data_IF_264597246673
#
_entry.id   IF_264597246673
#
_cell.length_a   1.000
_cell.length_b   1.000
_cell.length_c   1.000
_cell.angle_alpha   90.00
_cell.angle_beta   90.00
_cell.angle_gamma   90.00
#
_symmetry.space_group_name_H-M   'P 1'
#
loop_
_entity.id
_entity.type
_entity.pdbx_description
1 polymer ?
#
# COMPACT_ATOMS: atom_id res chain seq x y z
N UNK A 1 8.13 -2.34 6.77
CA UNK A 1 8.52 -3.09 5.23
C UNK A 1 9.16 -4.48 5.36
N UNK A 2 9.27 -5.01 4.30
CA UNK A 2 9.76 -6.35 3.90
C UNK A 2 9.51 -6.39 2.23
N UNK A 3 10.31 -6.58 1.34
CA UNK A 3 10.66 -6.54 -0.04
C UNK A 3 9.93 -5.43 -0.89
N UNK A 4 9.35 -4.40 -0.05
CA UNK A 4 8.82 -3.19 -0.96
C UNK A 4 9.21 -2.85 -2.18
N UNK A 5 8.34 -3.20 -3.46
CA UNK A 5 8.53 -3.09 -4.94
C UNK A 5 7.79 -1.82 -5.81
N UNK A 6 7.16 -1.14 -4.84
CA UNK A 6 7.22 0.37 -5.61
C UNK A 6 6.54 1.29 -4.74
N UNK A 7 7.08 2.76 -4.88
CA UNK A 7 6.66 3.80 -4.11
C UNK A 7 5.90 4.53 -5.27
N UNK A 8 5.30 5.85 -4.36
CA UNK A 8 4.66 6.37 -5.62
C UNK A 8 4.30 7.94 -4.36
N UNK A 9 4.88 9.20 -4.88
CA UNK A 9 4.18 10.47 -4.26
C UNK A 9 3.25 11.24 -5.13
N UNK A 10 2.11 11.99 -3.99
CA UNK A 10 1.38 12.69 -4.36
C UNK A 10 1.33 14.24 -3.71
N UNK A 11 1.60 15.24 -4.12
CA UNK A 11 1.99 16.19 -3.03
C UNK A 11 2.95 15.69 -1.80
N UNK A 12 3.21 15.79 -0.65
CA UNK A 12 3.71 15.50 -0.01
C UNK A 12 3.40 14.10 0.61
N UNK A 13 2.40 13.33 0.20
CA UNK A 13 2.14 12.04 0.65
C UNK A 13 2.97 11.30 -0.06
N UNK A 14 2.82 9.93 0.56
CA UNK A 14 4.17 8.86 0.37
C UNK A 14 3.51 7.67 0.44
N UNK A 15 3.35 6.87 -0.71
CA UNK A 15 2.47 5.59 -0.96
C UNK A 15 3.67 4.47 -1.35
N UNK A 16 3.99 3.15 -0.23
CA UNK A 16 4.67 2.07 -1.10
C UNK A 16 4.30 1.24 -1.05
N UNK A 17 4.24 -0.07 -1.68
CA UNK A 17 3.91 -1.46 -1.97
C UNK A 17 4.76 -2.09 -0.77
N UNK A 18 4.50 -2.47 0.36
CA UNK A 18 5.10 -3.28 1.42
C UNK A 18 4.59 -5.02 0.89
N UNK A 19 4.95 -5.45 -0.10
CA UNK A 19 4.80 -6.37 -0.80
C UNK A 19 5.10 -7.72 -0.05
N UNK A 20 5.70 -8.06 0.58
CA UNK A 20 5.49 -9.45 1.64
C UNK A 20 5.08 -8.97 2.64
N UNK A 21 4.55 -8.08 3.23
CA UNK A 21 3.52 -7.91 4.13
C UNK A 21 2.23 -7.69 3.69
N UNK A 22 1.80 -8.03 2.19
CA UNK A 22 0.48 -8.11 1.69
C UNK A 22 -0.10 -6.76 2.30
N UNK A 23 0.45 -5.25 1.66
CA UNK A 23 -0.39 -4.02 2.77
C UNK A 23 0.29 -2.79 1.61
N UNK A 24 -0.35 -1.98 1.44
CA UNK A 24 0.52 -0.68 0.78
C UNK A 24 0.51 0.28 2.08
N UNK A 25 1.30 1.00 2.46
CA UNK A 25 1.75 1.83 3.50
C UNK A 25 1.40 3.13 3.15
N UNK A 26 0.64 4.19 3.70
CA UNK A 26 0.47 5.59 3.45
C UNK A 26 0.92 6.61 4.75
N UNK A 27 2.05 7.43 3.96
CA UNK A 27 2.09 8.52 5.14
C UNK A 27 1.83 10.01 4.26
N UNK A 28 0.98 10.80 5.28
CA UNK A 28 0.56 12.16 5.00
C UNK A 28 1.65 12.87 4.38
N UNK A 29 3.26 12.68 4.60
CA UNK A 29 4.53 13.48 4.82
C UNK A 29 5.59 12.56 4.45
N UNK A 30 5.94 13.00 3.71
CA UNK A 30 7.39 11.91 3.04
C UNK A 30 8.36 12.13 4.12
N UNK A 31 8.31 13.57 4.47
CA UNK A 31 9.27 14.23 5.56
C UNK A 31 9.20 13.58 6.91
N UNK A 32 8.02 12.72 7.43
CA UNK A 32 7.70 12.01 8.59
C UNK A 32 7.86 10.84 7.70
N UNK A 33 7.75 10.51 6.77
CA UNK A 33 8.73 8.71 6.16
C UNK A 33 9.91 8.82 6.53
N UNK A 34 10.50 10.31 6.49
CA UNK A 34 11.87 10.41 6.08
C UNK A 34 12.69 10.05 7.61
N UNK A 35 12.10 11.14 8.37
CA UNK A 35 12.25 10.52 9.99
C UNK A 35 11.93 9.47 10.79
N UNK A 36 11.72 8.42 10.51
CA UNK A 36 11.27 7.26 10.29
C UNK A 36 10.05 7.04 11.67
N UNK A 37 9.12 7.63 11.11
CA UNK A 37 8.07 7.64 11.83
C UNK A 37 7.35 6.99 11.51
N UNK A 38 6.12 5.81 12.17
CA UNK A 38 5.63 5.31 11.72
C UNK A 38 4.38 5.46 10.27
N UNK A 39 3.73 4.36 9.45
CA UNK A 39 3.11 5.03 8.55
C UNK A 39 1.68 5.53 8.92
N UNK A 40 0.76 6.75 9.00
CA UNK A 40 -0.25 6.77 9.08
C UNK A 40 -1.74 6.23 8.91
N UNK A 41 -1.60 5.48 7.66
CA UNK A 41 -2.42 4.65 7.97
C UNK A 41 -1.80 3.16 6.66
N UNK A 42 -2.60 1.69 6.42
CA UNK A 42 -2.15 1.24 5.06
C UNK A 42 -3.38 0.20 5.06
N UNK A 43 -3.24 -0.14 3.54
CA UNK A 43 -4.44 -1.22 3.09
C UNK A 43 -4.09 -2.39 2.95
N UNK A 44 -4.93 -3.47 3.34
CA UNK A 44 -4.29 -5.10 3.27
C UNK A 44 -4.48 -5.73 4.00
N UNK A 45 -4.12 -7.10 4.39
CA UNK A 45 -4.51 -7.96 5.04
C UNK A 45 -4.65 -7.66 6.52
N UNK A 46 -5.94 -7.91 7.44
CA UNK A 46 -5.82 -8.27 8.77
C UNK A 46 -6.58 -6.78 9.68
N UNK A 47 -7.02 -6.78 10.34
CA UNK A 47 -7.57 -5.58 11.48
C UNK A 47 -6.43 -4.83 12.12
N UNK A 48 -5.26 -4.88 12.06
CA UNK A 48 -4.04 -4.65 13.01
C UNK A 48 -3.03 -4.57 11.63
N UNK A 49 -1.67 -3.70 12.08
CA UNK A 49 -0.50 -3.92 11.32
C UNK A 49 0.39 -5.10 11.37
N UNK A 50 0.28 -5.82 12.06
CA UNK A 50 0.90 -6.66 12.53
C UNK A 50 0.09 -7.84 11.45
N UNK A 51 -1.28 -7.93 11.58
CA UNK A 51 -1.40 -9.40 10.47
C UNK A 51 -0.21 -9.01 9.21
N UNK A 52 -0.08 -9.87 8.72
CA UNK A 52 1.36 -10.03 7.18
C UNK A 52 0.81 -11.24 6.56
N UNK A 53 -0.19 -11.51 6.58
CA UNK A 53 -0.62 -13.05 5.88
C UNK A 53 -1.40 -12.44 4.34
N UNK A 54 -1.07 -13.56 3.53
CA UNK A 54 -1.56 -13.60 2.43
C UNK A 54 -3.18 -13.34 2.12
N UNK A 55 -4.06 -12.06 1.99
CA UNK A 55 -5.60 -12.52 1.80
C UNK A 55 -6.67 -12.16 0.18
N UNK A 56 -7.48 -12.56 0.08
CA UNK A 56 -8.12 -12.65 -1.25
C UNK A 56 -9.19 -11.84 -0.98
N UNK A 57 -9.94 -11.43 -0.29
CA UNK A 57 -10.96 -10.61 -0.17
C UNK A 57 -10.88 -8.41 -0.59
N UNK A 58 -12.05 -8.23 -0.75
CA UNK A 58 -12.28 -6.82 -1.44
C UNK A 58 -11.58 -5.69 -0.67
N UNK A 59 -10.77 -6.05 0.54
CA UNK A 59 -10.42 -4.88 1.11
C UNK A 59 -8.38 -5.93 1.55
N UNK A 60 -8.46 -7.63 1.21
CA UNK A 60 -6.99 -8.00 2.03
C UNK A 60 -6.13 -8.07 0.87
N UNK A 61 -4.89 -7.56 0.52
CA UNK A 61 -4.21 -7.90 -0.76
C UNK A 61 -3.36 -9.05 -0.56
N UNK A 62 -2.68 -9.41 -2.03
CA UNK A 62 -1.71 -10.73 -2.38
C UNK A 62 -0.53 -9.77 -2.93
N UNK A 63 0.57 -9.43 -2.78
CA UNK A 63 1.79 -9.24 -2.69
C UNK A 63 1.13 -7.97 -3.75
N UNK A 64 0.88 -6.88 -3.59
CA UNK A 64 0.48 -5.48 -4.05
C UNK A 64 2.04 -5.07 -4.95
N UNK A 65 2.44 -4.65 -5.60
CA UNK A 65 3.64 -4.35 -6.79
C UNK A 65 3.99 -3.65 -7.11
N UNK A 66 2.74 -3.08 -7.97
CA UNK A 66 2.46 -1.51 -8.64
C UNK A 66 1.72 -0.50 -7.87
N UNK A 67 1.94 0.73 -8.29
CA UNK A 67 1.15 1.94 -7.61
C UNK A 67 0.55 2.87 -8.73
N UNK A 68 -0.22 3.40 -9.01
CA UNK A 68 -0.31 4.55 -9.86
C UNK A 68 -1.78 5.48 -8.91
N UNK A 69 -1.43 6.63 -8.90
CA UNK A 69 -1.98 7.95 -8.59
C UNK A 69 -2.62 8.82 -9.71
N UNK A 70 -4.19 8.89 -10.33
CA UNK A 70 -4.73 9.64 -11.20
C UNK A 70 -6.07 9.72 -10.77
N UNK A 71 -6.51 11.41 -10.54
CA UNK A 71 -7.88 11.39 -10.55
C UNK A 71 -8.61 11.21 -9.15
N UNK A 72 -7.87 11.18 -8.04
CA UNK A 72 -8.09 11.14 -6.82
C UNK A 72 -8.54 9.81 -6.20
N UNK A 73 -7.74 8.65 -7.74
CA UNK A 73 -7.59 7.25 -6.82
C UNK A 73 -6.10 6.90 -6.95
N UNK A 74 -5.72 6.21 -6.02
CA UNK A 74 -4.76 5.17 -5.46
C UNK A 74 -4.95 3.22 -6.59
N UNK A 75 -4.59 3.27 -7.48
CA UNK A 75 -4.62 2.30 -8.19
C UNK A 75 -3.41 0.99 -7.73
N UNK A 76 -3.62 -0.62 -7.15
CA UNK A 76 -2.88 -1.12 -6.76
C UNK A 76 -2.75 -2.33 -7.45
N UNK A 77 -1.98 -2.79 -8.25
CA UNK A 77 -1.86 -3.95 -9.11
C UNK A 77 -1.55 -5.15 -7.89
N UNK A 78 -1.82 -6.17 -7.91
CA UNK A 78 -1.09 -7.28 -7.61
C UNK A 78 0.01 -8.50 -8.45
N UNK A 79 0.66 -8.93 -7.71
CA UNK A 79 1.38 -9.64 -8.96
C UNK A 79 1.63 -11.14 -8.36
N UNK A 80 1.79 -11.79 -9.17
CA UNK A 80 1.84 -13.19 -8.87
C UNK A 80 1.20 -14.71 -9.05
N UNK A 81 0.74 -13.95 -7.39
CA UNK A 81 -0.86 -15.05 -7.20
C UNK A 81 -2.01 -14.03 -6.89
N UNK A 82 -1.44 -13.16 -6.61
CA UNK A 82 -2.85 -12.05 -6.20
C UNK A 82 -3.78 -11.56 -7.71
N UNK A 83 -3.18 -11.56 -9.10
CA UNK A 83 -4.30 -11.15 -10.28
C UNK A 83 -5.15 -10.55 -10.15
N UNK A 84 -5.04 -9.52 -9.47
CA UNK A 84 -6.10 -8.25 -9.44
C UNK A 84 -5.34 -7.07 -9.10
N UNK A 85 -6.61 -6.16 -9.53
CA UNK A 85 -6.14 -4.65 -9.84
C UNK A 85 -7.39 -4.32 -8.51
N UNK A 86 -6.68 -3.35 -7.92
CA UNK A 86 -7.76 -2.70 -6.67
C UNK A 86 -7.61 -1.07 -7.34
N UNK A 87 -8.87 -0.34 -6.39
CA UNK A 87 -8.99 0.85 -6.64
C UNK A 87 -9.62 1.54 -5.40
N UNK A 88 -8.87 2.10 -4.75
CA UNK A 88 -9.11 3.00 -3.60
C UNK A 88 -9.42 4.81 -4.42
N UNK A 89 -10.19 5.38 -2.97
CA UNK A 89 -10.73 6.94 -3.33
C UNK A 89 -9.81 7.30 -2.55
N UNK A 90 -9.16 8.39 -2.70
CA UNK A 90 -8.79 9.33 -1.63
C UNK A 90 -9.49 10.65 -1.51
N UNK A 91 -10.06 11.03 -1.44
CA UNK A 91 -11.15 11.71 -1.18
C UNK A 91 -11.94 11.44 0.11
#
# INVERSE_FOLDING_TARGET
>A
MNLPQDAISVGEALFVADTSFHRVLYWSSIASAMSGSAPDAFVGTGTNASDTRPGQSETELRWPASLWVENGYLWVGERKFGHRVFRYNLS
#
